data_IF_857437099752
#
_entry.id   IF_857437099752
#
_cell.length_a   1.000
_cell.length_b   1.000
_cell.length_c   1.000
_cell.angle_alpha   90.00
_cell.angle_beta   90.00
_cell.angle_gamma   90.00
#
_symmetry.space_group_name_H-M   'P 1'
#
loop_
_entity.id
_entity.type
_entity.pdbx_description
1 polymer ?
#
# COMPACT_ATOMS: atom_id res chain seq x y z
N UNK A 1 -9.49 -16.01 -10.18
CA UNK A 1 -9.46 -15.08 -10.11
C UNK A 1 -8.77 -15.25 -8.51
N UNK A 2 -7.86 -14.26 -8.51
CA UNK A 2 -7.48 -14.45 -6.83
C UNK A 2 -7.76 -12.99 -6.30
N UNK A 3 -8.51 -13.44 -4.83
CA UNK A 3 -8.77 -11.96 -4.53
C UNK A 3 -7.51 -11.78 -3.51
N UNK A 4 -7.10 -10.78 -3.81
CA UNK A 4 -5.52 -9.85 -3.16
C UNK A 4 -6.17 -8.68 -2.68
N UNK A 5 -5.87 -8.68 -1.29
CA UNK A 5 -5.85 -7.11 -0.52
C UNK A 5 -4.22 -6.75 -1.04
N UNK A 6 -4.74 -5.24 -1.07
CA UNK A 6 -3.19 -4.24 -1.18
C UNK A 6 -2.36 -4.62 0.36
N UNK A 7 -1.20 -5.10 0.51
CA UNK A 7 -0.79 -6.04 1.79
C UNK A 7 0.65 -5.29 1.89
N UNK A 8 1.13 -5.23 3.02
CA UNK A 8 2.58 -4.95 3.37
C UNK A 8 3.44 -6.22 3.21
N UNK A 9 4.52 -5.39 3.04
CA UNK A 9 5.51 -6.59 2.52
C UNK A 9 6.01 -6.95 3.80
N UNK A 10 6.18 -6.64 4.92
CA UNK A 10 6.66 -7.18 6.50
C UNK A 10 5.51 -7.75 6.99
N UNK A 11 5.88 -8.66 7.66
CA UNK A 11 4.94 -9.72 9.03
C UNK A 11 5.20 -8.70 10.23
N UNK A 12 5.90 -7.87 10.56
CA UNK A 12 5.61 -7.06 11.93
C UNK A 12 5.37 -5.39 11.50
N UNK A 13 4.14 -5.23 11.84
CA UNK A 13 3.68 -4.00 12.23
C UNK A 13 4.16 -2.96 13.61
N UNK A 14 5.42 -2.16 13.73
CA UNK A 14 5.52 -1.54 14.28
C UNK A 14 4.44 -0.25 14.42
N UNK A 15 3.98 -0.23 15.75
CA UNK A 15 2.97 0.99 16.15
C UNK A 15 1.55 0.59 16.20
N UNK A 16 1.29 -0.75 16.35
CA UNK A 16 -0.38 -0.84 16.35
C UNK A 16 -0.66 -0.60 18.08
N UNK A 17 -1.50 0.28 18.40
CA UNK A 17 -1.83 0.58 19.44
C UNK A 17 -3.22 -0.89 20.22
N UNK A 18 -2.64 -1.16 20.20
CA UNK A 18 -4.26 -2.30 20.78
C UNK A 18 -4.84 -1.42 21.43
N UNK A 19 -6.79 -1.96 20.96
CA UNK A 19 -8.04 -1.51 21.55
C UNK A 19 -8.09 -0.89 22.89
N UNK A 20 -8.18 0.15 23.55
CA UNK A 20 -8.56 0.22 25.04
C UNK A 20 -9.39 -0.62 25.21
N UNK A 21 -9.83 -0.60 26.91
CA UNK A 21 -10.77 -1.16 27.72
C UNK A 21 -12.41 -0.56 27.40
N UNK A 22 -12.04 0.71 26.49
CA UNK A 22 -13.03 1.44 26.18
C UNK A 22 -13.67 1.27 25.27
N UNK A 23 -13.08 0.24 24.46
CA UNK A 23 -13.78 0.27 22.61
C UNK A 23 -12.78 0.96 21.88
N UNK A 24 -12.29 2.37 22.13
CA UNK A 24 -12.00 3.04 21.28
C UNK A 24 -10.20 3.12 20.86
N UNK A 25 -9.95 2.83 19.62
CA UNK A 25 -8.80 2.78 19.44
C UNK A 25 -7.97 4.44 18.86
N UNK A 26 -7.06 5.16 19.45
CA UNK A 26 -6.66 6.35 19.04
C UNK A 26 -4.87 5.53 18.25
N UNK A 27 -5.09 6.62 16.87
CA UNK A 27 -3.92 6.67 16.34
C UNK A 27 -3.25 7.92 15.59
N UNK A 28 -1.63 7.89 15.76
CA UNK A 28 -1.03 8.98 15.15
C UNK A 28 -0.59 8.44 13.79
N UNK A 29 -1.48 8.63 13.07
CA UNK A 29 -0.82 8.58 11.49
C UNK A 29 0.32 9.53 11.37
N UNK A 30 1.14 10.15 11.27
CA UNK A 30 1.97 10.91 11.43
C UNK A 30 3.20 10.28 11.90
N UNK A 31 3.05 9.51 13.07
CA UNK A 31 4.48 8.61 13.62
C UNK A 31 4.18 7.21 13.58
N UNK A 32 3.36 6.19 12.55
CA UNK A 32 3.34 5.53 12.40
C UNK A 32 4.34 5.81 10.65
N UNK A 33 5.33 4.85 10.60
CA UNK A 33 6.17 4.04 9.28
C UNK A 33 5.55 3.85 7.76
N UNK A 34 5.47 4.13 6.99
CA UNK A 34 4.89 4.02 5.50
C UNK A 34 5.73 2.75 5.24
N UNK A 35 5.50 1.80 4.75
CA UNK A 35 5.45 0.23 4.36
C UNK A 35 5.12 0.08 3.10
N UNK A 36 6.06 -0.81 2.64
CA UNK A 36 5.91 -1.10 1.26
C UNK A 36 4.89 -2.06 0.99
N UNK A 37 3.95 -1.73 -0.21
CA UNK A 37 3.01 -2.86 -0.58
C UNK A 37 3.61 -3.89 -1.39
N UNK A 38 2.97 -4.61 -2.21
CA UNK A 38 2.88 -5.30 -3.13
C UNK A 38 3.58 -4.46 -4.97
N UNK A 39 3.15 -3.68 -4.97
CA UNK A 39 2.93 -3.07 -5.87
C UNK A 39 3.63 -1.61 -5.97
N UNK A 40 4.45 -1.66 -7.04
CA UNK A 40 6.15 -0.76 -7.20
C UNK A 40 5.40 0.69 -6.74
N UNK A 41 5.91 1.67 -6.54
CA UNK A 41 5.85 3.06 -5.94
C UNK A 41 4.56 3.26 -5.18
N UNK A 42 3.73 2.20 -4.22
CA UNK A 42 2.91 2.63 -3.31
C UNK A 42 3.09 1.86 -2.38
N UNK A 43 3.26 2.97 -1.03
CA UNK A 43 3.20 2.30 0.36
C UNK A 43 1.97 2.45 1.37
N UNK A 44 1.73 1.79 2.39
CA UNK A 44 0.61 1.88 3.05
C UNK A 44 1.04 2.02 4.70
N UNK A 45 -0.39 2.72 5.26
CA UNK A 45 -0.16 2.95 6.72
C UNK A 45 -1.64 2.13 7.08
N UNK A 46 -1.15 0.60 7.57
CA UNK A 46 -2.79 0.25 8.11
C UNK A 46 -3.22 1.11 9.25
N UNK A 47 -4.74 1.57 8.95
CA UNK A 47 -5.30 2.63 10.56
C UNK A 47 -6.15 1.57 10.87
N UNK A 48 -7.00 1.04 9.97
CA UNK A 48 -7.82 -0.39 10.71
C UNK A 48 -7.63 -1.79 10.00
N UNK A 49 -7.90 -2.89 10.40
CA UNK A 49 -8.06 -4.03 9.24
C UNK A 49 -8.69 -5.44 10.34
N UNK A 50 -9.73 -5.58 9.69
CA UNK A 50 -10.62 -6.89 9.76
C UNK A 50 -10.51 -8.06 9.29
N UNK A 51 -9.52 -8.29 9.66
CA UNK A 51 -8.97 -9.84 8.66
C UNK A 51 -10.28 -10.91 7.95
N UNK A 52 -10.81 -11.49 9.04
CA UNK A 52 -12.00 -12.28 8.79
C UNK A 52 -13.22 -11.30 7.74
N UNK A 53 -13.45 -10.27 8.08
CA UNK A 53 -14.31 -9.69 7.04
C UNK A 53 -13.46 -9.27 6.20
N UNK A 54 -12.72 -9.16 5.90
CA UNK A 54 -11.74 -8.38 4.55
C UNK A 54 -11.73 -7.12 4.70
N UNK A 55 -12.37 -6.47 5.95
CA UNK A 55 -12.29 -4.97 6.09
C UNK A 55 -10.75 -4.34 6.48
N UNK A 56 -10.71 -2.91 5.08
CA UNK A 56 -9.76 -2.23 5.84
C UNK A 56 -9.62 -0.58 5.70
N UNK A 57 -9.14 0.59 6.39
CA UNK A 57 -8.82 1.07 6.63
C UNK A 57 -7.76 1.94 6.72
N UNK A 58 -7.35 2.41 5.47
CA UNK A 58 -5.47 2.45 5.49
C UNK A 58 -5.82 4.00 4.53
N UNK A 59 -3.86 4.52 4.59
CA UNK A 59 -3.42 5.56 3.76
C UNK A 59 -2.82 4.93 2.51
N UNK A 60 -2.50 5.08 1.65
CA UNK A 60 -2.35 4.93 0.36
C UNK A 60 -1.29 6.41 0.09
N UNK A 61 0.09 6.46 -0.07
CA UNK A 61 1.02 7.30 -0.45
C UNK A 61 1.92 6.38 -2.42
N UNK A 62 1.40 7.24 -2.89
CA UNK A 62 1.69 7.00 -4.38
C UNK A 62 2.54 7.74 -4.79
N UNK A 63 3.79 7.35 -5.44
CA UNK A 63 5.03 8.33 -5.70
C UNK A 63 4.36 8.41 -7.22
N UNK A 64 5.19 9.33 -8.10
CA UNK A 64 4.71 10.24 -9.03
C UNK A 64 5.24 9.24 -10.08
N UNK A 65 4.18 9.05 -11.15
CA UNK A 65 4.24 8.07 -11.97
C UNK A 65 3.55 6.81 -12.05
N UNK A 66 3.01 6.54 -10.84
CA UNK A 66 2.64 5.13 -10.39
C UNK A 66 1.30 4.60 -10.85
N UNK A 67 1.12 3.54 -11.38
CA UNK A 67 0.02 2.47 -11.47
C UNK A 67 -0.60 1.48 -10.66
N UNK A 68 -1.50 1.48 -10.06
CA UNK A 68 -2.23 0.34 -9.36
C UNK A 68 -3.00 -0.38 -10.71
N UNK A 69 -2.44 -1.94 -11.17
CA UNK A 69 -3.00 -2.45 -12.00
C UNK A 69 -4.72 -2.51 -12.09
N UNK A 70 -5.51 -3.06 -13.41
CA UNK A 70 -6.55 -3.12 -13.36
C UNK A 70 -7.27 -4.24 -11.81
N UNK A 71 -8.14 -3.95 -11.59
CA UNK A 71 -9.01 -4.39 -10.27
C UNK A 71 -10.31 -4.07 -10.51
N UNK A 72 -11.27 -5.51 -9.66
CA UNK A 72 -11.94 -4.76 -10.04
C UNK A 72 -12.77 -4.83 -8.21
N UNK A 73 -13.90 -4.25 -7.57
CA UNK A 73 -14.26 -4.02 -6.16
C UNK A 73 -15.17 -4.51 -6.05
N UNK A 74 -15.26 -5.93 -5.38
CA UNK A 74 -16.06 -6.76 -4.57
C UNK A 74 -17.16 -6.30 -3.99
N UNK A 75 -16.77 -5.13 -3.38
CA UNK A 75 -17.61 -4.55 -2.68
C UNK A 75 -17.21 -3.22 -2.86
N UNK A 76 -18.11 -2.01 -2.02
CA UNK A 76 -17.89 -0.58 -2.40
C UNK A 76 -16.34 0.05 -2.02
N UNK A 77 -15.72 0.22 -2.53
CA UNK A 77 -14.85 0.96 -2.11
C UNK A 77 -14.87 2.46 -2.35
N UNK A 78 -14.59 3.32 -1.47
CA UNK A 78 -14.63 4.68 -0.51
C UNK A 78 -12.67 5.54 -0.42
N UNK A 79 -12.72 6.34 -1.25
CA UNK A 79 -11.48 7.15 -1.74
C UNK A 79 -11.74 8.55 -0.91
N UNK A 80 -11.07 9.15 -0.21
CA UNK A 80 -10.92 10.79 -0.38
C UNK A 80 -8.95 10.92 -0.49
N UNK A 81 -8.86 11.79 -1.11
CA UNK A 81 -7.70 12.27 -1.91
C UNK A 81 -7.18 13.87 -0.36
N UNK A 82 -6.10 13.25 0.01
CA UNK A 82 -5.87 14.34 1.02
C UNK A 82 -4.33 15.41 0.28
N UNK A 83 -3.61 14.37 -0.59
CA UNK A 83 -2.33 15.52 -1.03
C UNK A 83 -2.41 14.97 -2.43
N UNK A 84 -1.88 15.75 -3.50
CA UNK A 84 -1.98 15.13 -5.14
C UNK A 84 -3.04 14.53 -5.51
N UNK A 85 -3.35 13.85 -6.87
CA UNK A 85 -4.13 13.63 -7.41
C UNK A 85 -4.23 12.06 -8.15
N UNK A 86 -5.06 11.68 -8.62
CA UNK A 86 -4.95 10.44 -9.48
C UNK A 86 -6.56 10.28 -9.79
N UNK A 87 -6.53 9.14 -11.16
CA UNK A 87 -7.09 9.27 -12.24
C UNK A 87 -7.36 7.87 -12.35
N UNK A 88 -8.38 7.29 -13.46
CA UNK A 88 -8.75 6.37 -14.18
C UNK A 88 -9.69 6.82 -15.37
N UNK A 89 -10.32 5.94 -15.71
CA UNK A 89 -11.15 6.15 -17.20
C UNK A 89 -12.44 6.72 -17.32
N UNK A 90 -12.94 7.10 -15.56
CA UNK A 90 -14.35 7.59 -15.36
C UNK A 90 -13.59 9.23 -14.68
N UNK A 91 -12.53 9.57 -14.50
CA UNK A 91 -12.14 10.51 -13.90
C UNK A 91 -11.25 11.18 -13.40
N UNK A 92 -10.71 12.26 -12.94
CA UNK A 92 -9.55 12.49 -11.72
C UNK A 92 -10.22 13.09 -10.24
N UNK A 93 -10.05 12.21 -9.14
CA UNK A 93 -9.60 12.77 -8.15
C UNK A 93 -8.52 13.81 -7.44
N UNK A 94 -8.84 14.94 -6.99
CA UNK A 94 -7.89 15.35 -6.69
C UNK A 94 -8.00 15.93 -4.81
N UNK A 95 -6.77 16.45 -4.39
CA UNK A 95 -6.87 17.01 -2.94
C UNK A 95 -8.51 17.81 -2.21
N UNK A 96 -8.43 17.16 -1.26
CA UNK A 96 -9.93 17.41 -1.19
C UNK A 96 -11.19 16.58 -1.45
N UNK A 97 -10.78 16.07 -2.28
CA UNK A 97 -12.21 15.24 -3.53
C UNK A 97 -12.75 13.96 -2.59
N UNK A 98 -13.52 12.86 -2.70
CA UNK A 98 -14.03 11.86 -2.23
C UNK A 98 -14.33 11.10 -3.65
N UNK A 99 -14.49 9.81 -4.01
CA UNK A 99 -14.84 8.71 -5.02
C UNK A 99 -15.29 7.70 -4.01
N UNK A 100 -16.36 7.01 -4.50
CA UNK A 100 -16.65 6.10 -3.84
C UNK A 100 -17.25 4.92 -5.36
N UNK A 101 -16.68 3.99 -5.28
CA UNK A 101 -16.37 2.81 -6.59
C UNK A 101 -17.58 2.06 -6.43
N UNK A 102 -18.79 1.52 -7.04
CA UNK A 102 -19.40 0.35 -6.59
C UNK A 102 -19.30 -0.99 -6.83
N UNK A 103 -19.47 -1.99 -6.11
CA UNK A 103 -19.97 -3.25 -6.70
C UNK A 103 -19.30 -3.27 -7.80
N UNK A 104 -18.59 -4.49 -8.34
CA UNK A 104 -18.51 -5.19 -9.56
C UNK A 104 -17.95 -4.18 -10.66
N UNK A 105 -17.59 -2.46 -10.48
CA UNK A 105 -16.43 -1.97 -11.24
C UNK A 105 -15.47 -2.26 -10.99
N UNK A 106 -14.68 -1.81 -12.37
CA UNK A 106 -13.49 -2.73 -12.59
C UNK A 106 -12.45 -0.88 -13.43
N UNK A 107 -11.32 -0.84 -12.82
CA UNK A 107 -10.50 0.00 -13.39
C UNK A 107 -9.21 0.11 -13.11
N UNK A 108 -8.26 0.43 -13.66
CA UNK A 108 -6.56 0.61 -13.28
C UNK A 108 -6.89 2.31 -12.78
N UNK A 109 -5.78 3.12 -12.12
CA UNK A 109 -5.68 3.95 -11.78
C UNK A 109 -3.89 4.39 -11.76
N UNK A 110 -4.18 5.84 -11.98
CA UNK A 110 -2.91 6.08 -12.56
C UNK A 110 -2.41 7.70 -11.66
N UNK A 111 -1.45 7.75 -11.22
CA UNK A 111 -1.07 9.23 -10.14
C UNK A 111 0.48 9.94 -11.11
N UNK A 112 0.27 10.61 -12.08
CA UNK A 112 1.45 11.34 -12.26
C UNK A 112 2.16 11.82 -11.25
N UNK A 113 1.42 12.54 -10.55
CA UNK A 113 2.37 13.84 -9.44
C UNK A 113 2.77 13.36 -8.52
N UNK A 114 1.53 11.38 -8.01
CA UNK A 114 1.54 11.24 -6.66
C UNK A 114 0.41 11.27 -6.36
N UNK A 115 0.58 10.70 -4.88
CA UNK A 115 -0.66 10.91 -4.45
C UNK A 115 -0.87 10.08 -2.61
N UNK A 116 -1.71 11.40 -1.80
CA UNK A 116 -2.16 10.47 -1.00
C UNK A 116 -3.17 10.52 -0.05
N UNK A 117 -3.99 9.22 -0.27
CA UNK A 117 -5.15 8.93 -0.03
C UNK A 117 -5.58 7.73 0.75
N UNK A 118 -6.59 8.62 1.61
CA UNK A 118 -7.27 7.92 3.05
C UNK A 118 -8.74 6.85 2.23
N UNK A 119 -8.05 5.44 2.38
CA UNK A 119 -8.75 4.11 1.60
C UNK A 119 -9.68 3.49 2.63
N UNK A 120 -11.01 2.87 2.29
CA UNK A 120 -11.67 2.18 2.78
C UNK A 120 -12.21 0.85 1.96
N UNK A 121 -12.04 0.06 2.57
CA UNK A 121 -12.12 -1.17 1.88
C UNK A 121 -13.29 -2.13 2.65
N UNK A 122 -14.28 -2.67 2.06
CA UNK A 122 -14.81 -3.43 2.62
C UNK A 122 -14.74 -5.13 2.86
N UNK A 123 -13.87 -5.15 1.51
CA UNK A 123 -13.35 -6.34 0.47
C UNK A 123 -11.86 -5.97 0.25
N UNK A 124 -11.13 -7.20 -0.01
CA UNK A 124 -9.86 -7.35 -0.43
C UNK A 124 -9.99 -6.96 -2.58
N UNK A 125 -9.41 -5.89 -3.23
CA UNK A 125 -9.79 -6.19 -4.75
C UNK A 125 -9.31 -6.99 -5.37
N UNK A 126 -9.83 -7.51 -6.38
CA UNK A 126 -9.87 -8.33 -7.34
C UNK A 126 -8.47 -7.93 -8.45
N UNK A 127 -7.59 -8.43 -8.07
CA UNK A 127 -6.36 -7.91 -9.39
C UNK A 127 -6.18 -8.99 -10.68
N UNK A 128 -6.79 -8.39 -11.92
CA UNK A 128 -6.12 -9.04 -12.85
C UNK A 128 -5.24 -9.41 -12.86
N UNK A 129 -4.34 -10.22 -13.22
CA UNK A 129 -3.22 -10.92 -13.15
C UNK A 129 -2.85 -10.61 -14.98
N UNK A 130 -2.62 -9.58 -15.39
CA UNK A 130 -1.85 -9.48 -16.58
C UNK A 130 -0.83 -10.05 -16.87
N UNK A 131 -1.09 -10.78 -18.17
CA UNK A 131 0.31 -11.78 -18.31
C UNK A 131 1.28 -10.91 -19.23
N UNK A 132 2.22 -10.25 -17.79
CA UNK A 132 3.50 -9.19 -17.82
C UNK A 132 3.71 -8.65 -16.67
N UNK A 133 3.22 -8.68 -15.41
CA UNK A 133 4.02 -7.78 -14.57
C UNK A 133 5.01 -8.72 -13.66
N UNK A 134 5.99 -8.57 -14.13
CA UNK A 134 6.84 -9.59 -13.41
C UNK A 134 7.57 -8.82 -12.49
N UNK A 135 7.28 -9.54 -10.92
CA UNK A 135 7.54 -8.58 -9.58
C UNK A 135 9.17 -8.54 -10.34
N UNK A 136 9.88 -7.46 -10.63
CA UNK A 136 11.02 -6.74 -10.04
C UNK A 136 11.92 -7.30 -8.52
N UNK A 137 12.08 -8.64 -8.65
CA UNK A 137 12.47 -8.78 -7.25
C UNK A 137 13.99 -8.07 -7.05
N UNK A 138 14.06 -7.07 -5.96
CA UNK A 138 15.21 -6.15 -5.74
C UNK A 138 15.81 -7.59 -5.07
N UNK A 139 16.82 -7.52 -6.02
CA UNK A 139 18.06 -8.58 -5.59
C UNK A 139 19.33 -7.67 -5.01
N UNK A 140 19.02 -8.03 -3.27
CA UNK A 140 19.44 -7.17 -2.30
C UNK A 140 20.98 -7.67 -2.12
N UNK A 141 21.83 -7.18 -3.25
CA UNK A 141 23.23 -7.74 -3.52
C UNK A 141 24.10 -7.29 -2.02
N UNK A 142 24.02 -8.69 -1.25
CA UNK A 142 24.83 -8.64 0.45
C UNK A 142 26.19 -8.21 0.09
N UNK A 143 26.88 -7.25 -0.02
CA UNK A 143 28.08 -7.15 0.20
C UNK A 143 28.87 -7.84 1.10
N UNK A 144 29.86 -8.57 0.69
CA UNK A 144 30.22 -9.58 1.63
C UNK A 144 31.53 -8.29 2.04
N UNK A 145 31.35 -8.64 2.59
CA UNK A 145 32.64 -7.89 3.86
C UNK A 145 33.86 -8.85 3.69
N UNK A 146 35.06 -8.19 3.20
CA UNK A 146 36.37 -8.75 2.97
C UNK A 146 36.64 -9.40 4.34
N UNK A 147 37.91 -10.20 4.94
CA UNK A 147 38.08 -10.63 5.99
C UNK A 147 39.35 -9.28 5.59
N UNK A 148 40.12 -9.09 6.66
CA UNK A 148 41.12 -8.52 7.04
C UNK A 148 42.36 -9.03 6.92
N UNK A 149 43.08 -8.66 6.17
CA UNK A 149 44.38 -9.34 6.09
C UNK A 149 45.44 -9.06 7.27
N UNK A 150 45.66 -9.82 7.93
CA UNK A 150 46.22 -9.86 9.36
C UNK A 150 47.69 -9.86 9.21
N UNK A 151 48.77 -9.01 8.60
CA UNK A 151 50.19 -8.64 8.73
C UNK A 151 50.52 -9.28 9.67
N UNK A 152 51.70 -9.77 8.93
CA UNK A 152 52.91 -10.55 10.34
C UNK A 152 54.20 -9.80 11.09
N UNK A 153 53.49 -9.96 12.32
CA UNK A 153 55.13 -9.15 13.19
C UNK A 153 56.26 -9.70 13.07
N UNK A 154 56.86 -8.64 12.91
CA UNK A 154 58.22 -9.05 13.05
C UNK A 154 59.12 -8.76 13.94
N UNK A 155 59.57 -9.78 14.68
CA UNK A 155 61.24 -9.85 15.59
C UNK A 155 60.82 -8.98 16.76
#
# INVERSE_FOLDING_TARGET
MRQEAITTASAKRPGRVEPTMGGSTYLKPQDMAWEPTQFDGISIKVLYEDKEKGEMTCFLKWEPGTTLPMHTHPEIEQTFVLEGSFYDHDGICRAGEFVWRRVGSSHETHSDEGAVILAIYRKPNVFQHSAGYVRKAKIVKKTASSPGTIGPQSG
#
